data_IF_903595794344
#
_entry.id   IF_903595794344
#
_cell.length_a   1.000
_cell.length_b   1.000
_cell.length_c   1.000
_cell.angle_alpha   90.00
_cell.angle_beta   90.00
_cell.angle_gamma   90.00
#
_symmetry.space_group_name_H-M   'P 1'
#
loop_
_entity.id
_entity.type
_entity.pdbx_description
1 polymer ?
#
# COMPACT_ATOMS: atom_id res chain seq x y z
N UNK A 1 -4.39 -10.31 0.15
CA UNK A 1 -4.87 -11.53 -0.36
C UNK A 1 -4.79 -11.48 -1.74
N UNK A 2 -4.20 -12.53 -2.42
CA UNK A 2 -3.64 -12.80 -4.01
C UNK A 2 -4.61 -13.37 -4.93
N UNK A 3 -5.69 -12.48 -4.97
CA UNK A 3 -6.85 -12.32 -5.48
C UNK A 3 -6.46 -11.80 -6.92
N UNK A 4 -5.80 -10.60 -7.08
CA UNK A 4 -5.75 -9.91 -8.19
C UNK A 4 -4.63 -11.07 -9.59
N UNK A 5 -4.53 -12.01 -8.97
CA UNK A 5 -3.54 -13.24 -10.09
C UNK A 5 -4.32 -14.05 -11.22
N UNK A 6 -5.73 -13.89 -10.44
CA UNK A 6 -7.05 -14.37 -11.18
C UNK A 6 -7.67 -13.42 -12.11
N UNK A 7 -7.22 -12.48 -12.59
CA UNK A 7 -7.04 -11.25 -13.13
C UNK A 7 -6.28 -11.08 -14.43
N UNK A 8 -7.07 -11.15 -16.05
CA UNK A 8 -6.08 -11.19 -17.13
C UNK A 8 -5.49 -9.97 -16.95
N UNK A 9 -4.13 -9.48 -17.25
CA UNK A 9 -3.73 -8.41 -17.40
C UNK A 9 -4.05 -7.68 -18.18
N UNK A 10 -4.80 -7.73 -19.62
CA UNK A 10 -5.36 -6.71 -20.40
C UNK A 10 -6.93 -6.08 -20.10
N UNK A 11 -7.12 -6.91 -18.57
CA UNK A 11 -8.64 -6.64 -18.19
C UNK A 11 -8.08 -5.28 -16.96
N UNK A 12 -6.95 -5.04 -16.64
CA UNK A 12 -6.64 -4.05 -15.72
C UNK A 12 -6.63 -2.48 -16.34
N UNK A 13 -6.85 -1.66 -15.98
CA UNK A 13 -6.69 -0.68 -16.57
C UNK A 13 -5.52 0.22 -15.49
N UNK A 14 -5.90 0.16 -14.61
CA UNK A 14 -4.95 0.88 -13.20
C UNK A 14 -4.88 -0.20 -12.18
N UNK A 15 -3.75 -0.23 -11.35
CA UNK A 15 -3.69 -0.59 -10.35
C UNK A 15 -4.01 0.66 -9.18
N UNK A 16 -4.30 0.37 -7.94
CA UNK A 16 -4.09 0.87 -6.79
C UNK A 16 -3.43 0.39 -5.52
N UNK A 17 -2.85 0.49 -5.00
CA UNK A 17 -2.12 0.03 -3.87
C UNK A 17 -1.95 0.81 -2.71
N UNK A 18 -2.55 0.58 -1.57
CA UNK A 18 -3.31 1.44 -0.47
C UNK A 18 -2.01 0.95 0.94
N UNK A 19 -0.78 1.94 1.05
CA UNK A 19 0.35 1.38 1.75
C UNK A 19 -0.13 2.27 3.29
N UNK A 20 -0.06 1.93 4.48
CA UNK A 20 0.19 1.88 5.76
C UNK A 20 1.30 2.18 6.02
N UNK A 21 1.40 3.20 7.24
CA UNK A 21 2.92 3.27 8.18
C UNK A 21 2.88 2.36 9.13
N UNK A 22 3.87 1.82 9.57
CA UNK A 22 4.09 0.44 10.60
C UNK A 22 3.36 0.41 11.78
N UNK A 23 3.99 1.82 12.11
CA UNK A 23 3.21 2.18 13.51
C UNK A 23 1.80 2.12 13.46
N UNK A 24 1.30 2.66 12.42
CA UNK A 24 -0.21 3.24 12.19
C UNK A 24 -1.27 1.66 12.03
N UNK A 25 -0.46 1.21 11.36
CA UNK A 25 -0.55 -0.46 10.85
C UNK A 25 -1.04 -1.27 12.50
N UNK A 26 -0.37 -1.31 12.74
CA UNK A 26 0.38 -1.86 14.72
C UNK A 26 -0.79 -1.47 15.12
N UNK A 27 -1.38 -0.51 15.90
CA UNK A 27 -2.48 0.01 16.44
C UNK A 27 -3.94 -0.50 15.75
N UNK A 28 -4.16 -0.95 14.18
CA UNK A 28 -5.15 -0.99 13.56
C UNK A 28 -5.24 -2.51 13.76
N UNK A 29 -4.18 -2.66 13.68
CA UNK A 29 -4.20 -4.55 13.96
C UNK A 29 -4.41 -5.10 15.38
N UNK A 30 -4.00 -4.39 16.43
CA UNK A 30 -3.78 -4.49 17.98
C UNK A 30 -5.79 -4.02 17.95
N UNK A 31 -5.92 -3.45 17.59
CA UNK A 31 -7.42 -2.92 17.62
C UNK A 31 -8.27 -4.10 17.21
N UNK A 32 -8.16 -4.36 16.09
CA UNK A 32 -8.74 -5.71 15.31
C UNK A 32 -8.80 -6.89 16.34
N UNK A 33 -7.99 -7.08 17.55
CA UNK A 33 -7.67 -8.81 18.50
C UNK A 33 -7.07 -9.40 17.25
N UNK A 34 -5.83 -8.79 16.80
CA UNK A 34 -5.42 -10.02 15.90
C UNK A 34 -4.30 -10.88 16.89
N UNK A 35 -3.71 -11.97 16.96
CA UNK A 35 -2.44 -12.45 17.38
C UNK A 35 -1.36 -11.54 17.22
N UNK A 36 0.06 -11.31 17.93
CA UNK A 36 0.88 -10.62 17.72
C UNK A 36 1.48 -11.02 16.54
N UNK A 37 2.13 -12.54 16.76
CA UNK A 37 2.32 -13.09 15.81
C UNK A 37 2.06 -12.68 13.91
N UNK A 38 0.58 -12.87 14.11
CA UNK A 38 -0.29 -11.99 13.00
C UNK A 38 -0.07 -10.76 12.65
N UNK A 39 0.24 -9.55 13.13
CA UNK A 39 0.51 -8.27 13.61
C UNK A 39 2.01 -7.92 13.09
N UNK A 40 2.69 -8.95 13.47
CA UNK A 40 4.19 -8.40 12.77
C UNK A 40 4.11 -9.07 11.58
N UNK A 41 3.70 -10.53 11.22
CA UNK A 41 3.85 -11.10 9.72
C UNK A 41 3.06 -10.01 9.07
N UNK A 42 1.79 -9.37 9.11
CA UNK A 42 1.42 -8.60 8.41
C UNK A 42 2.24 -7.11 8.17
N UNK A 43 2.94 -6.72 8.92
CA UNK A 43 3.76 -5.13 9.46
C UNK A 43 5.28 -5.30 8.54
N UNK A 44 5.78 -6.57 8.61
CA UNK A 44 6.84 -6.80 8.03
C UNK A 44 7.11 -6.95 6.66
N UNK A 45 5.73 -8.14 6.48
CA UNK A 45 5.20 -7.40 4.83
C UNK A 45 4.45 -6.25 4.01
N UNK A 46 4.72 -5.47 5.26
CA UNK A 46 3.98 -4.12 4.52
C UNK A 46 5.41 -3.40 4.26
N UNK A 47 6.31 -3.21 5.27
CA UNK A 47 7.61 -2.79 5.29
C UNK A 47 8.34 -2.92 3.72
N UNK A 48 8.78 -4.43 4.12
CA UNK A 48 9.51 -5.06 2.89
C UNK A 48 8.67 -4.79 1.52
N UNK A 49 7.49 -3.74 1.41
CA UNK A 49 6.86 -3.72 0.20
C UNK A 49 6.61 -5.48 -0.41
N UNK A 50 6.15 -6.22 -0.17
CA UNK A 50 6.31 -7.19 -0.74
C UNK A 50 4.73 -7.03 -1.93
N UNK A 51 3.90 -6.44 -1.47
CA UNK A 51 2.46 -6.46 -2.27
C UNK A 51 2.75 -5.42 -3.30
N UNK A 52 4.02 -4.26 -3.24
CA UNK A 52 3.97 -3.38 -4.72
C UNK A 52 5.34 -4.03 -5.41
N UNK A 53 5.90 -4.53 -4.78
CA UNK A 53 6.98 -5.76 -5.22
C UNK A 53 6.57 -6.67 -6.29
N UNK A 54 5.41 -7.29 -5.78
CA UNK A 54 4.64 -8.47 -6.38
C UNK A 54 3.73 -7.70 -7.80
N UNK A 55 3.25 -6.54 -7.26
CA UNK A 55 2.39 -6.05 -8.75
C UNK A 55 3.65 -5.57 -10.03
N UNK A 56 4.74 -5.02 -9.22
CA UNK A 56 6.02 -4.32 -10.45
C UNK A 56 6.01 -5.81 -11.40
N UNK A 57 6.38 -7.10 -10.27
CA UNK A 57 6.59 -8.01 -11.30
C UNK A 57 5.57 -8.78 -12.18
N UNK A 58 4.23 -8.09 -12.36
CA UNK A 58 3.54 -8.36 -12.98
C UNK A 58 3.77 -7.67 -14.61
N UNK A 59 4.68 -7.08 -14.38
CA UNK A 59 4.78 -6.26 -15.91
C UNK A 59 3.72 -5.81 -16.86
N UNK A 60 2.54 -5.05 -15.45
CA UNK A 60 1.62 -4.62 -16.10
C UNK A 60 1.41 -3.46 -16.92
N UNK A 61 1.16 -3.52 -18.29
CA UNK A 61 1.28 -1.87 -19.13
C UNK A 61 0.47 -1.10 -18.75
N UNK A 62 -0.26 -0.72 -17.58
CA UNK A 62 -1.07 -0.26 -16.93
C UNK A 62 -0.36 0.61 -16.17
N UNK A 63 -1.09 2.08 -15.52
CA UNK A 63 -0.47 3.08 -13.98
C UNK A 63 -0.71 2.05 -13.17
N UNK A 64 0.64 2.09 -12.47
CA UNK A 64 0.40 1.52 -11.11
C UNK A 64 0.28 2.91 -9.75
N UNK A 65 -0.92 3.27 -9.15
CA UNK A 65 -0.72 4.05 -7.79
C UNK A 65 -0.80 3.25 -6.35
N UNK A 66 0.33 4.11 -5.62
CA UNK A 66 0.80 4.02 -4.65
C UNK A 66 -0.04 5.43 -3.63
N UNK A 67 -0.87 4.61 -2.53
CA UNK A 67 -1.59 6.10 -1.50
C UNK A 67 -0.82 5.31 -0.06
N UNK A 68 -0.38 6.22 0.59
CA UNK A 68 -0.99 6.50 1.71
C UNK A 68 -1.59 6.49 2.57
N UNK A 69 -2.54 5.66 3.17
CA UNK A 69 -3.46 5.73 3.96
C UNK A 69 -3.37 5.73 5.72
N UNK A 70 -1.96 6.14 5.59
CA UNK A 70 -1.77 5.92 7.58
C UNK A 70 -2.24 7.45 7.73
N UNK A 71 -2.74 8.43 7.23
CA UNK A 71 -3.21 10.24 7.87
C UNK A 71 -4.21 9.95 6.67
N UNK A 72 -4.47 9.74 5.71
CA UNK A 72 -5.75 9.73 4.83
C UNK A 72 -6.72 9.20 5.25
N UNK A 73 -7.56 10.47 5.40
CA UNK A 73 -9.23 10.22 5.58
C UNK A 73 -9.99 9.43 4.30
N UNK A 74 -10.65 8.00 4.63
CA UNK A 74 -11.27 7.19 3.54
C UNK A 74 -11.96 7.94 2.66
N UNK A 75 -12.81 9.09 3.11
CA UNK A 75 -13.69 9.65 2.25
C UNK A 75 -12.91 10.33 1.75
N UNK A 76 -12.16 11.22 1.80
CA UNK A 76 -11.17 12.18 0.92
C UNK A 76 -10.40 10.94 -0.50
N UNK A 77 -10.06 9.86 -0.25
CA UNK A 77 -9.49 9.05 -0.87
C UNK A 77 -10.26 8.64 -2.23
N UNK A 78 -11.83 8.18 -1.68
CA UNK A 78 -12.45 7.64 -2.59
C UNK A 78 -13.45 8.86 -3.49
N UNK A 79 -13.10 10.18 -2.75
CA UNK A 79 -13.19 11.14 -3.57
C UNK A 79 -12.20 11.64 -4.63
N UNK A 80 -11.38 11.47 -4.14
CA UNK A 80 -9.70 11.53 -5.11
C UNK A 80 -9.87 10.50 -6.43
N UNK A 81 -10.56 9.08 -5.70
CA UNK A 81 -10.24 7.82 -7.07
C UNK A 81 -11.62 8.13 -8.28
N UNK A 82 -12.55 9.02 -7.14
CA UNK A 82 -14.00 9.22 -8.32
C UNK A 82 -13.31 10.29 -9.47
N UNK A 83 -13.38 11.36 -8.84
CA UNK A 83 -12.99 12.63 -9.67
C UNK A 83 -11.77 12.26 -9.96
N UNK A 84 -10.68 10.83 -10.27
CA UNK A 84 -9.95 10.87 -10.98
C UNK A 84 -10.59 10.15 -12.09
N UNK A 85 -11.50 8.96 -12.02
CA UNK A 85 -12.55 8.35 -12.99
C UNK A 85 -13.11 9.47 -13.82
N UNK A 86 -13.88 10.58 -13.36
CA UNK A 86 -14.28 11.62 -14.02
C UNK A 86 -13.64 12.64 -14.52
N UNK A 87 -12.20 12.45 -14.99
CA UNK A 87 -11.18 12.78 -15.97
C UNK A 87 -10.72 14.51 -14.99
N UNK A 88 -11.27 14.78 -13.90
CA UNK A 88 -11.00 16.12 -12.91
C UNK A 88 -10.19 15.99 -12.05
N UNK A 89 -9.44 14.70 -11.89
CA UNK A 89 -7.79 14.69 -11.11
C UNK A 89 -6.74 13.59 -11.42
N UNK A 90 -5.61 14.94 -10.84
CA UNK A 90 -3.94 13.69 -11.54
C UNK A 90 -3.80 13.64 -11.11
N UNK A 91 -3.76 11.84 -10.63
CA UNK A 91 -2.81 11.00 -9.76
C UNK A 91 -1.39 10.99 -9.84
N UNK A 92 -0.90 11.70 -10.97
CA UNK A 92 0.69 11.17 -10.99
C UNK A 92 1.59 11.21 -9.79
N UNK A 93 0.95 12.53 -8.93
CA UNK A 93 1.64 12.31 -7.52
C UNK A 93 2.01 10.90 -7.02
N UNK A 94 0.75 10.21 -7.04
CA UNK A 94 0.21 8.57 -6.59
C UNK A 94 1.50 7.82 -7.04
N UNK A 95 2.09 8.13 -8.57
CA UNK A 95 2.63 7.09 -9.03
C UNK A 95 3.22 6.22 -7.90
N UNK A 96 3.59 4.63 -8.17
CA UNK A 96 4.20 3.86 -7.49
C UNK A 96 5.74 3.91 -7.59
N UNK A 97 6.27 3.85 -5.89
CA UNK A 97 7.75 3.60 -5.66
C UNK A 97 8.36 5.32 -5.15
N UNK A 98 7.04 5.74 -4.63
CA UNK A 98 7.48 6.99 -3.56
C UNK A 98 7.52 7.04 -2.29
N UNK A 99 6.79 5.71 -1.65
CA UNK A 99 6.91 4.79 -0.40
C UNK A 99 7.93 3.90 0.25
N UNK A 100 8.79 4.06 0.72
CA UNK A 100 9.56 3.25 1.41
C UNK A 100 10.00 3.34 2.71
N UNK A 101 9.19 2.51 3.59
CA UNK A 101 9.26 2.32 4.57
C UNK A 101 10.28 1.71 5.62
N UNK A 102 10.87 0.64 4.55
CA UNK A 102 12.61 0.00 5.07
C UNK A 102 13.45 1.07 5.26
N UNK A 103 13.54 1.95 4.20
CA UNK A 103 14.32 2.84 4.30
C UNK A 103 14.34 3.77 5.22
N UNK A 104 12.80 4.27 5.64
CA UNK A 104 12.40 4.91 6.47
C UNK A 104 12.73 4.69 8.22
N UNK A 105 12.72 3.43 7.86
CA UNK A 105 12.74 2.62 9.52
C UNK A 105 14.45 2.35 9.79
N UNK A 106 14.86 2.31 9.14
CA UNK A 106 16.69 1.94 9.06
C UNK A 106 17.41 3.44 8.95
N UNK A 107 16.72 4.71 8.50
CA UNK A 107 17.50 6.00 8.80
C UNK A 107 17.27 6.62 10.39
N UNK A 108 15.88 5.96 10.97
CA UNK A 108 15.72 6.26 12.39
C UNK A 108 16.32 5.35 13.19
N UNK A 109 16.63 4.34 13.25
CA UNK A 109 17.22 3.24 14.16
C UNK A 109 16.28 2.67 14.48
N UNK A 110 14.89 2.82 13.79
CA UNK A 110 13.65 1.66 14.26
C UNK A 110 13.55 0.20 13.42
N UNK A 111 14.48 -0.56 12.67
CA UNK A 111 13.96 -1.34 11.81
C UNK A 111 13.32 -2.68 13.09
N UNK A 112 14.67 -2.56 14.20
CA UNK A 112 14.53 -3.66 14.79
C UNK A 112 13.48 -4.21 16.44
N UNK A 113 13.01 -3.01 16.00
CA UNK A 113 11.24 -2.64 16.51
C UNK A 113 10.02 -3.67 15.49
N UNK A 114 10.32 -3.81 14.47
CA UNK A 114 10.02 -5.26 13.93
C UNK A 114 10.16 -6.27 13.17
N UNK A 115 11.56 -6.36 13.71
CA UNK A 115 12.61 -7.84 13.02
C UNK A 115 13.27 -8.18 14.08
#
# INVERSE_FOLDING_TARGET
>A
GHFADFLPNNLIDFVIILRCHPDVLLERLERRNYKREKILENIQAEILGNCSNYIVQKELSCPIFEFNTSEMDLEVLIQLILRFFEGKEDLHKYLIGNIDWLNELFETDRLNEFF
#
